data_IF_721565936895
#
_entry.id   IF_721565936895
#
_cell.length_a   1.000
_cell.length_b   1.000
_cell.length_c   1.000
_cell.angle_alpha   90.00
_cell.angle_beta   90.00
_cell.angle_gamma   90.00
#
_symmetry.space_group_name_H-M   'P 1'
#
loop_
_entity.id
_entity.type
_entity.pdbx_description
1 polymer ?
#
# COMPACT_ATOMS: atom_id res chain seq x y z
N UNK A 1 32.29 -35.06 7.17
CA UNK A 1 32.58 -34.93 8.62
C UNK A 1 32.22 -33.42 8.45
N UNK A 2 31.70 -33.29 9.08
CA UNK A 2 31.86 -31.59 9.73
C UNK A 2 32.00 -30.45 8.81
N UNK A 3 31.07 -29.58 8.49
CA UNK A 3 30.93 -28.09 7.77
C UNK A 3 30.93 -26.96 9.01
N UNK A 4 32.07 -26.30 8.66
CA UNK A 4 32.17 -25.29 10.26
C UNK A 4 31.45 -24.36 9.61
N UNK A 5 30.59 -23.56 10.15
CA UNK A 5 30.43 -22.16 10.84
C UNK A 5 30.77 -20.59 10.13
N UNK A 6 30.31 -19.96 9.51
CA UNK A 6 30.38 -18.74 10.32
C UNK A 6 28.80 -17.86 10.01
N UNK A 7 28.66 -17.08 10.90
CA UNK A 7 27.47 -16.20 11.21
C UNK A 7 28.29 -14.71 11.52
N UNK A 8 27.75 -13.69 10.42
CA UNK A 8 27.92 -12.77 10.75
C UNK A 8 27.19 -11.81 10.86
N UNK A 9 26.67 -11.64 12.25
CA UNK A 9 25.56 -10.39 12.71
C UNK A 9 26.11 -9.29 12.84
N UNK A 10 25.88 -8.02 12.49
CA UNK A 10 26.43 -6.73 12.62
C UNK A 10 25.13 -6.22 13.19
N UNK A 11 25.32 -6.23 14.48
CA UNK A 11 24.55 -4.68 15.48
C UNK A 11 25.18 -3.62 15.50
N UNK A 12 24.97 -2.44 15.18
CA UNK A 12 24.84 -1.24 15.56
C UNK A 12 23.57 -0.63 15.75
N UNK A 13 23.89 -0.45 17.24
CA UNK A 13 22.83 0.57 17.98
C UNK A 13 24.00 1.52 18.06
N UNK A 14 23.18 3.24 17.78
CA UNK A 14 23.77 4.85 18.51
C UNK A 14 22.30 5.62 18.41
N UNK A 15 22.34 6.98 18.71
CA UNK A 15 22.61 7.46 20.41
C UNK A 15 21.55 8.68 20.17
N UNK A 16 20.75 8.64 21.48
CA UNK A 16 20.05 9.79 21.36
C UNK A 16 20.54 11.16 21.22
N UNK A 17 19.61 12.15 20.80
CA UNK A 17 19.95 13.81 20.96
C UNK A 17 18.41 14.84 21.12
N UNK A 18 18.14 15.12 22.23
CA UNK A 18 16.77 15.87 22.82
C UNK A 18 16.95 17.22 22.10
N UNK A 19 16.14 18.08 22.01
CA UNK A 19 16.50 19.85 22.36
C UNK A 19 15.00 20.12 22.21
N UNK A 20 14.73 21.34 23.15
CA UNK A 20 13.98 21.74 24.25
C UNK A 20 13.16 22.84 23.63
N UNK A 21 11.83 23.04 23.86
CA UNK A 21 10.79 23.89 24.06
C UNK A 21 11.57 25.41 23.78
N UNK A 22 10.53 26.14 22.99
CA UNK A 22 9.84 27.88 23.53
C UNK A 22 8.96 27.72 22.90
N UNK A 23 7.69 27.87 23.95
CA UNK A 23 7.39 29.27 24.53
C UNK A 23 6.24 30.51 23.47
N UNK A 24 5.11 31.02 24.09
CA UNK A 24 4.39 31.10 25.30
C UNK A 24 3.11 32.31 24.80
N UNK A 25 1.96 32.42 25.45
CA UNK A 25 1.41 33.68 25.75
C UNK A 25 0.35 34.02 24.14
N UNK A 26 -0.65 34.56 24.31
CA UNK A 26 -1.99 34.85 25.07
C UNK A 26 -3.02 35.29 24.68
N UNK A 27 -4.39 35.22 24.90
CA UNK A 27 -5.87 35.99 24.85
C UNK A 27 -5.91 36.23 23.53
N UNK A 28 -7.07 36.28 23.04
CA UNK A 28 -8.58 36.57 23.88
C UNK A 28 -9.99 36.24 22.90
N UNK A 29 -10.99 35.99 23.59
CA UNK A 29 -12.00 35.62 22.15
C UNK A 29 -12.23 37.01 21.95
N UNK A 30 -12.84 37.32 20.52
CA UNK A 30 -13.74 38.17 20.04
C UNK A 30 -15.27 37.20 20.06
N UNK A 31 -16.14 37.65 21.09
CA UNK A 31 -17.37 37.48 20.78
C UNK A 31 -17.67 37.87 19.69
N UNK A 32 -18.30 37.87 18.51
CA UNK A 32 -18.97 38.83 17.91
C UNK A 32 -20.59 38.18 17.62
N UNK A 33 -21.47 38.82 17.92
CA UNK A 33 -22.54 38.79 18.34
C UNK A 33 -22.99 38.06 16.90
N UNK A 34 -24.75 37.34 17.00
CA UNK A 34 -25.40 36.83 15.51
C UNK A 34 -26.11 38.25 14.89
N UNK A 35 -26.28 37.46 13.91
CA UNK A 35 -27.64 37.50 13.53
C UNK A 35 -28.40 36.11 12.91
N UNK A 36 -29.49 35.92 13.71
CA UNK A 36 -30.34 35.01 13.06
C UNK A 36 -30.50 35.13 11.61
N UNK A 37 -29.70 34.47 10.79
CA UNK A 37 -29.99 34.21 9.46
C UNK A 37 -31.30 32.87 9.12
N UNK A 38 -32.25 32.84 8.84
CA UNK A 38 -33.54 31.82 8.54
C UNK A 38 -32.60 30.84 7.56
N UNK A 39 -32.95 29.69 8.73
CA UNK A 39 -33.04 28.22 8.01
C UNK A 39 -33.76 28.10 6.16
N UNK A 40 -33.05 28.52 5.59
CA UNK A 40 -33.70 28.36 4.21
C UNK A 40 -33.22 26.98 3.87
N UNK A 41 -34.63 26.18 4.14
CA UNK A 41 -34.34 24.51 4.00
C UNK A 41 -34.50 24.66 2.27
N UNK A 42 -33.18 24.13 2.08
CA UNK A 42 -32.73 23.71 0.05
C UNK A 42 -32.99 22.68 0.35
N UNK A 43 -33.94 21.84 -0.09
CA UNK A 43 -34.40 20.99 -0.31
C UNK A 43 -33.53 20.57 -1.57
N UNK A 44 -32.23 20.04 -1.72
CA UNK A 44 -31.54 19.66 -2.36
C UNK A 44 -32.04 17.63 -2.29
N UNK A 45 -33.01 17.37 -3.38
CA UNK A 45 -32.85 16.70 -4.10
C UNK A 45 -32.32 15.64 -4.36
N UNK A 46 -32.17 14.87 -3.79
CA UNK A 46 -30.81 14.18 -3.83
C UNK A 46 -30.85 13.27 -5.30
N UNK A 47 -30.08 13.80 -5.57
CA UNK A 47 -29.22 13.47 -7.14
C UNK A 47 -29.26 11.96 -6.98
N UNK A 48 -29.47 11.12 -7.71
CA UNK A 48 -29.86 9.14 -6.99
C UNK A 48 -27.79 9.16 -7.83
N UNK A 49 -27.48 9.30 -6.35
CA UNK A 49 -26.28 8.31 -6.48
C UNK A 49 -26.40 7.21 -7.37
N UNK A 50 -25.81 7.54 -8.13
CA UNK A 50 -25.84 5.73 -9.33
C UNK A 50 -25.01 5.05 -8.45
N UNK A 51 -25.65 3.70 -8.22
CA UNK A 51 -25.43 2.89 -7.28
C UNK A 51 -24.47 2.05 -8.13
N UNK A 52 -23.38 2.01 -8.53
CA UNK A 52 -22.23 1.19 -8.94
C UNK A 52 -22.18 0.19 -8.04
N UNK A 53 -23.08 -1.39 -8.30
CA UNK A 53 -23.15 -2.79 -8.19
C UNK A 53 -21.94 -2.99 -7.69
N UNK A 54 -21.31 -3.16 -6.45
CA UNK A 54 -20.26 -3.22 -6.09
C UNK A 54 -19.83 -4.72 -6.34
N UNK A 55 -19.23 -5.22 -7.46
CA UNK A 55 -18.86 -6.54 -7.78
C UNK A 55 -18.28 -7.14 -6.42
N UNK A 56 -18.78 -8.36 -6.22
CA UNK A 56 -18.63 -9.29 -5.20
C UNK A 56 -16.93 -9.69 -4.77
N UNK A 57 -16.90 -9.58 -3.83
CA UNK A 57 -15.41 -9.65 -2.98
C UNK A 57 -14.63 -10.69 -3.47
N UNK A 58 -15.26 -11.67 -3.93
CA UNK A 58 -14.62 -13.24 -4.34
C UNK A 58 -13.98 -13.32 -6.00
N UNK A 59 -15.54 -12.26 -7.05
CA UNK A 59 -14.76 -12.12 -8.10
C UNK A 59 -13.83 -10.96 -8.61
N UNK A 60 -13.70 -9.98 -7.19
CA UNK A 60 -12.66 -9.34 -7.12
C UNK A 60 -11.29 -10.07 -7.09
N UNK A 61 -11.30 -10.60 -6.60
CA UNK A 61 -10.38 -11.45 -6.10
C UNK A 61 -9.98 -12.44 -7.37
N UNK A 62 -10.59 -13.16 -7.67
CA UNK A 62 -10.24 -13.91 -9.13
C UNK A 62 -10.23 -12.99 -10.11
N UNK A 63 -10.80 -11.96 -10.83
CA UNK A 63 -10.02 -10.84 -11.24
C UNK A 63 -8.60 -10.06 -11.03
N UNK A 64 -8.39 -10.52 -9.68
CA UNK A 64 -6.68 -9.79 -9.82
C UNK A 64 -5.80 -10.78 -9.77
N UNK A 65 -6.05 -12.03 -9.38
CA UNK A 65 -5.22 -13.02 -9.73
C UNK A 65 -5.00 -13.70 -11.23
N UNK A 66 -5.92 -13.27 -11.91
CA UNK A 66 -6.02 -13.19 -13.18
C UNK A 66 -5.11 -12.46 -13.99
N UNK A 67 -5.21 -11.42 -13.50
CA UNK A 67 -4.59 -9.96 -14.18
C UNK A 67 -2.64 -10.22 -13.86
N UNK A 68 -3.13 -11.04 -12.59
CA UNK A 68 -1.26 -11.08 -11.88
C UNK A 68 -0.87 -12.10 -12.75
N UNK A 69 -1.53 -13.50 -13.23
CA UNK A 69 -1.42 -14.53 -13.97
C UNK A 69 -1.15 -13.81 -14.87
N UNK A 70 -1.93 -12.83 -16.05
CA UNK A 70 -1.56 -12.55 -17.23
C UNK A 70 -0.06 -11.83 -17.43
N UNK A 71 0.05 -11.15 -16.20
CA UNK A 71 1.26 -10.21 -16.25
C UNK A 71 2.08 -11.06 -16.10
N UNK A 72 2.42 -12.08 -15.35
CA UNK A 72 3.57 -12.81 -15.14
C UNK A 72 3.56 -13.62 -16.57
N UNK A 73 2.75 -14.18 -17.01
CA UNK A 73 3.05 -14.59 -18.29
C UNK A 73 3.59 -13.68 -19.78
N UNK A 74 2.88 -12.58 -19.36
CA UNK A 74 3.56 -11.53 -20.75
C UNK A 74 5.11 -11.12 -20.42
N UNK A 75 5.35 -11.06 -19.31
CA UNK A 75 6.74 -10.84 -18.21
C UNK A 75 7.74 -12.27 -18.56
N UNK A 76 7.05 -13.18 -18.30
CA UNK A 76 8.01 -14.32 -18.83
C UNK A 76 8.37 -14.67 -20.23
N UNK A 77 7.47 -14.17 -21.29
CA UNK A 77 7.31 -14.13 -22.74
C UNK A 77 8.39 -13.27 -22.79
N UNK A 78 8.27 -12.19 -22.60
CA UNK A 78 9.32 -11.10 -22.87
C UNK A 78 10.73 -11.18 -22.91
N UNK A 79 10.85 -11.57 -21.53
CA UNK A 79 12.40 -12.10 -20.59
C UNK A 79 12.57 -13.45 -21.26
N UNK A 80 11.85 -14.19 -22.40
CA UNK A 80 12.52 -15.26 -23.32
C UNK A 80 13.70 -16.39 -22.43
N UNK A 81 13.00 -16.65 -20.85
CA UNK A 81 14.34 -16.83 -19.97
C UNK A 81 14.70 -18.67 -20.33
N UNK A 82 15.59 -18.62 -19.97
CA UNK A 82 16.81 -20.14 -20.49
C UNK A 82 15.67 -21.58 -19.36
N UNK A 83 16.12 -22.30 -19.43
CA UNK A 83 15.99 -23.64 -18.83
C UNK A 83 16.34 -23.51 -17.68
N UNK A 84 17.65 -22.96 -17.66
CA UNK A 84 18.41 -23.24 -16.19
C UNK A 84 17.82 -22.16 -15.35
N UNK A 85 16.96 -20.77 -15.44
CA UNK A 85 16.56 -20.05 -14.73
C UNK A 85 15.01 -19.85 -14.56
N UNK A 86 14.12 -21.45 -15.46
CA UNK A 86 13.10 -21.73 -14.75
C UNK A 86 13.17 -21.95 -13.02
N UNK A 87 13.84 -22.46 -12.58
CA UNK A 87 13.69 -22.38 -11.50
C UNK A 87 13.78 -21.45 -10.23
N UNK A 88 14.28 -20.38 -10.61
CA UNK A 88 14.79 -19.32 -9.96
C UNK A 88 12.92 -18.77 -10.32
N UNK A 89 12.30 -18.13 -11.17
CA UNK A 89 11.36 -17.63 -11.96
C UNK A 89 9.89 -17.96 -10.96
N UNK A 90 10.04 -19.90 -10.92
CA UNK A 90 9.16 -20.73 -10.09
C UNK A 90 9.42 -20.23 -8.86
N UNK A 91 10.39 -19.58 -8.06
CA UNK A 91 10.65 -19.14 -6.89
C UNK A 91 10.17 -17.97 -6.75
N UNK A 92 10.58 -16.66 -7.93
CA UNK A 92 9.91 -15.46 -7.59
C UNK A 92 8.48 -15.28 -8.18
N UNK A 93 7.40 -16.16 -8.64
CA UNK A 93 6.22 -15.99 -9.03
C UNK A 93 5.51 -16.66 -7.61
N UNK A 94 6.30 -17.61 -6.89
CA UNK A 94 5.69 -18.12 -5.65
C UNK A 94 5.28 -17.47 -4.77
N UNK A 95 6.89 -16.61 -4.16
CA UNK A 95 6.73 -15.16 -3.49
C UNK A 95 6.10 -14.12 -2.96
N UNK A 96 6.03 -13.71 -4.96
CA UNK A 96 5.46 -12.49 -5.59
C UNK A 96 3.45 -13.29 -4.94
N UNK A 97 3.29 -13.89 -4.43
CA UNK A 97 2.10 -14.25 -4.87
C UNK A 97 1.29 -13.84 -3.40
N UNK A 98 0.27 -12.95 -3.23
CA UNK A 98 -0.88 -12.99 -1.86
C UNK A 98 -0.91 -14.47 -1.02
N UNK A 99 -0.62 -14.31 0.26
CA UNK A 99 -0.83 -15.13 0.75
C UNK A 99 -2.24 -16.24 1.06
N UNK A 100 -1.67 -17.87 0.38
CA UNK A 100 -3.22 -18.73 -0.02
C UNK A 100 -4.05 -18.25 1.44
N UNK A 101 -5.19 -18.34 0.97
CA UNK A 101 -6.26 -18.34 2.45
C UNK A 101 -6.60 -16.51 3.02
N UNK A 102 -8.18 -17.09 3.49
CA UNK A 102 -8.59 -15.74 3.74
C UNK A 102 -7.99 -15.01 4.72
N UNK A 103 -7.50 -13.49 4.48
CA UNK A 103 -7.01 -12.79 5.28
C UNK A 103 -7.87 -12.32 6.43
N UNK A 104 -7.74 -12.37 7.66
CA UNK A 104 -8.62 -11.89 9.02
C UNK A 104 -9.02 -10.45 8.59
N UNK A 105 -10.39 -10.96 7.84
CA UNK A 105 -11.10 -9.17 7.55
C UNK A 105 -11.14 -8.88 8.74
N UNK A 106 -10.71 -8.06 9.27
CA UNK A 106 -11.27 -6.94 10.57
C UNK A 106 -12.61 -6.69 10.75
N UNK A 107 -13.32 -7.10 11.25
CA UNK A 107 -14.53 -6.37 11.37
C UNK A 107 -14.31 -4.87 12.01
N UNK A 108 -14.97 -3.95 11.61
CA UNK A 108 -14.94 -2.95 11.61
C UNK A 108 -15.53 -2.47 13.71
N UNK A 109 -16.18 -3.43 13.59
CA UNK A 109 -17.05 -3.36 14.90
C UNK A 109 -16.18 -3.58 16.29
N UNK A 110 -15.74 -4.55 15.53
CA UNK A 110 -14.66 -5.27 16.95
C UNK A 110 -13.39 -4.20 16.91
N UNK A 111 -13.25 -3.68 15.63
CA UNK A 111 -11.83 -2.79 15.74
C UNK A 111 -12.21 -1.33 17.33
N UNK A 112 -13.80 -1.13 16.79
CA UNK A 112 -14.16 0.00 17.55
C UNK A 112 -14.27 -0.42 19.23
N UNK A 113 -14.22 -1.80 19.61
CA UNK A 113 -14.62 -2.01 20.64
C UNK A 113 -13.14 -2.21 21.49
N UNK A 114 -11.92 -1.48 20.69
CA UNK A 114 -10.70 -2.00 21.92
C UNK A 114 -10.32 -0.28 21.91
N UNK A 115 -9.69 0.03 22.83
CA UNK A 115 -9.04 0.67 23.51
C UNK A 115 -7.73 1.07 22.79
N UNK A 116 -6.91 2.63 23.42
CA UNK A 116 -6.56 3.25 21.82
C UNK A 116 -5.31 2.51 22.17
N UNK A 117 -4.77 2.28 23.02
CA UNK A 117 -3.43 1.41 23.09
C UNK A 117 -3.51 -0.13 22.25
N UNK A 118 -4.34 -0.87 22.92
CA UNK A 118 -4.81 -2.09 21.92
C UNK A 118 -4.94 -2.06 20.39
N UNK A 119 -5.56 -0.83 19.76
CA UNK A 119 -5.72 -0.06 18.61
C UNK A 119 -4.07 -0.32 17.83
N UNK A 120 -3.21 0.75 18.71
CA UNK A 120 -1.70 0.81 18.41
C UNK A 120 -0.87 -0.41 18.28
N UNK A 121 -0.91 -1.49 19.12
CA UNK A 121 -0.64 -2.46 18.73
C UNK A 121 -0.79 -3.30 17.69
N UNK A 122 -2.56 -3.79 17.82
CA UNK A 122 -2.27 -4.34 16.60
C UNK A 122 -2.59 -3.81 15.26
N UNK A 123 -2.17 -2.12 14.93
CA UNK A 123 -1.74 -1.67 13.84
C UNK A 123 0.18 -2.19 13.39
N UNK A 124 0.63 -2.08 14.94
CA UNK A 124 2.02 -2.40 14.78
C UNK A 124 2.31 -3.81 14.06
N UNK A 125 1.18 -4.40 14.95
CA UNK A 125 1.83 -6.16 14.50
C UNK A 125 1.11 -5.91 12.80
N UNK A 126 0.13 -5.34 12.58
CA UNK A 126 -0.30 -5.23 11.19
C UNK A 126 0.83 -4.93 10.37
N UNK A 127 1.57 -4.02 10.55
CA UNK A 127 2.62 -3.23 9.93
C UNK A 127 3.92 -3.89 9.77
N UNK A 128 3.92 -5.03 11.33
CA UNK A 128 5.18 -6.02 11.08
C UNK A 128 5.28 -7.07 9.97
N UNK A 129 3.76 -7.48 9.90
CA UNK A 129 3.22 -8.27 9.31
C UNK A 129 3.68 -8.18 7.27
N UNK A 130 2.55 -6.85 7.38
CA UNK A 130 3.10 -6.42 6.33
C UNK A 130 4.73 -5.88 5.47
N UNK A 131 5.49 -5.83 6.43
CA UNK A 131 7.13 -5.73 6.02
C UNK A 131 7.70 -6.77 6.18
N UNK A 132 7.59 -8.00 6.93
CA UNK A 132 7.51 -9.24 6.61
C UNK A 132 7.41 -9.60 5.30
N UNK A 133 6.22 -10.10 4.86
CA UNK A 133 6.13 -10.00 3.42
C UNK A 133 6.61 -9.25 1.97
N UNK A 134 6.76 -8.23 2.34
CA UNK A 134 7.71 -7.16 1.63
C UNK A 134 8.95 -7.84 1.55
N UNK A 135 9.82 -7.78 2.37
CA UNK A 135 11.04 -8.57 2.58
C UNK A 135 11.06 -9.58 1.89
N UNK A 136 9.95 -10.96 2.07
CA UNK A 136 10.49 -12.17 1.65
C UNK A 136 10.05 -11.76 0.15
N UNK A 137 9.17 -10.68 -0.45
CA UNK A 137 9.17 -10.34 -1.78
C UNK A 137 10.27 -9.77 -2.70
N UNK A 138 11.18 -8.75 -1.44
CA UNK A 138 12.03 -8.37 -2.40
C UNK A 138 13.23 -9.15 -2.41
N UNK A 139 13.81 -10.13 -1.72
CA UNK A 139 14.81 -11.10 -1.65
C UNK A 139 14.42 -12.32 -2.64
N UNK A 140 13.65 -12.66 -3.35
CA UNK A 140 12.82 -13.28 -4.00
C UNK A 140 13.27 -12.75 -5.76
N UNK A 141 12.59 -11.55 -5.15
CA UNK A 141 12.81 -10.26 -6.50
C UNK A 141 14.55 -10.06 -6.67
N UNK A 142 15.29 -9.74 -6.03
CA UNK A 142 17.03 -9.83 -6.10
C UNK A 142 17.50 -10.83 -6.18
N UNK A 143 16.97 -12.10 -5.85
CA UNK A 143 17.56 -13.80 -6.20
C UNK A 143 17.10 -13.74 -7.85
N UNK A 144 16.20 -13.39 -8.23
CA UNK A 144 15.63 -13.85 -9.75
C UNK A 144 16.62 -12.67 -10.56
N UNK A 145 17.05 -11.80 -9.43
CA UNK A 145 17.54 -10.57 -10.59
C UNK A 145 18.66 -10.96 -11.13
N UNK A 146 19.38 -11.20 -10.04
CA UNK A 146 20.82 -11.81 -10.34
C UNK A 146 20.88 -13.27 -10.99
N UNK A 147 19.66 -13.86 -11.18
CA UNK A 147 20.48 -14.91 -12.61
C UNK A 147 19.86 -14.45 -13.83
N UNK A 148 19.34 -13.02 -13.91
CA UNK A 148 19.05 -12.81 -15.24
C UNK A 148 20.65 -12.02 -15.91
N UNK A 149 20.57 -12.05 -17.81
CA UNK A 149 21.51 -11.27 -17.84
C UNK A 149 21.04 -9.87 -17.96
N UNK A 150 22.03 -9.05 -18.73
CA UNK A 150 21.61 -7.02 -18.53
C UNK A 150 20.39 -7.44 -19.45
N UNK A 151 20.27 -7.45 -20.72
CA UNK A 151 19.25 -7.77 -21.18
C UNK A 151 18.23 -7.96 -20.63
N UNK A 152 18.01 -8.85 -20.13
CA UNK A 152 16.77 -9.30 -19.41
C UNK A 152 16.07 -8.70 -17.96
N UNK A 153 17.61 -8.20 -17.69
CA UNK A 153 17.21 -7.22 -16.56
C UNK A 153 16.88 -5.73 -16.89
N UNK A 154 17.34 -5.14 -18.20
CA UNK A 154 16.42 -3.75 -19.05
C UNK A 154 15.16 -3.98 -18.97
N UNK A 155 14.73 -5.23 -19.21
CA UNK A 155 13.62 -5.91 -19.67
C UNK A 155 12.71 -5.56 -18.32
N UNK A 156 12.93 -6.69 -18.07
CA UNK A 156 12.12 -6.68 -16.52
C UNK A 156 11.98 -5.33 -15.94
N UNK A 157 12.95 -4.04 -15.64
CA UNK A 157 13.15 -2.91 -15.06
C UNK A 157 12.13 -2.25 -15.85
N UNK A 158 12.18 -2.22 -16.96
CA UNK A 158 10.77 -1.60 -18.03
C UNK A 158 9.50 -2.02 -18.21
N UNK A 159 9.60 -3.37 -17.33
CA UNK A 159 8.07 -3.97 -17.14
C UNK A 159 7.17 -3.34 -16.23
N UNK A 160 8.31 -3.53 -15.59
CA UNK A 160 7.95 -3.55 -13.38
C UNK A 160 8.26 -2.39 -12.72
N UNK A 161 8.52 -1.23 -13.74
CA UNK A 161 8.60 0.14 -13.28
C UNK A 161 6.62 0.39 -13.58
N UNK A 162 6.18 0.20 -14.98
CA UNK A 162 4.66 0.56 -14.81
C UNK A 162 3.97 -0.15 -13.74
N UNK A 163 4.35 -1.45 -13.12
CA UNK A 163 3.40 -1.99 -12.28
C UNK A 163 3.18 -1.53 -10.44
N UNK A 164 4.10 -0.37 -10.57
CA UNK A 164 4.45 0.81 -8.98
C UNK A 164 3.91 1.75 -9.20
N UNK A 165 3.18 2.29 -10.42
CA UNK A 165 3.06 3.55 -10.57
C UNK A 165 1.29 4.57 -10.82
N UNK A 166 0.44 3.36 -10.61
CA UNK A 166 -1.13 3.79 -10.02
C UNK A 166 -0.96 4.30 -8.45
N UNK A 167 -0.41 4.94 -8.29
CA UNK A 167 -0.70 5.87 -6.82
C UNK A 167 -2.43 6.73 -7.01
N UNK A 168 -2.99 6.64 -6.11
CA UNK A 168 -4.05 7.22 -6.15
C UNK A 168 -4.24 8.55 -7.24
N UNK A 169 -4.92 9.04 -8.44
CA UNK A 169 -5.36 10.04 -8.29
C UNK A 169 -6.40 10.81 -7.78
N UNK A 170 -5.79 11.06 -7.02
CA UNK A 170 -6.61 11.79 -6.13
C UNK A 170 -7.76 12.12 -6.09
N UNK A 171 -8.62 11.98 -5.47
CA UNK A 171 -10.24 12.63 -5.65
C UNK A 171 -10.25 14.01 -5.10
N UNK A 172 -9.55 14.55 -5.38
CA UNK A 172 -9.50 16.11 -5.16
C UNK A 172 -10.52 17.05 -5.61
N UNK A 173 -11.59 17.32 -4.98
CA UNK A 173 -12.71 18.00 -5.08
C UNK A 173 -12.50 19.18 -6.20
N UNK A 174 -13.33 19.40 -6.75
CA UNK A 174 -13.79 20.49 -7.99
C UNK A 174 -15.30 21.49 -6.95
N UNK A 175 -14.10 22.39 -5.75
CA UNK A 175 -14.33 23.22 -5.66
C UNK A 175 -13.85 24.67 -6.39
N UNK A 176 -13.76 25.12 -6.94
CA UNK A 176 -12.64 26.46 -7.27
C UNK A 176 -13.60 27.23 -8.28
N UNK A 177 -14.48 28.21 -7.83
CA UNK A 177 -15.15 29.46 -8.68
C UNK A 177 -14.25 30.02 -9.26
N UNK A 178 -14.40 29.88 -11.34
CA UNK A 178 -13.62 30.65 -12.01
C UNK A 178 -14.06 32.55 -11.21
N UNK A 179 -13.00 32.94 -11.48
CA UNK A 179 -12.67 34.33 -11.49
C UNK A 179 -13.61 35.75 -12.45
N UNK A 180 -15.13 35.88 -11.69
CA UNK A 180 -15.49 37.02 -12.88
C UNK A 180 -14.34 37.90 -12.98
N UNK A 181 -14.29 37.73 -14.51
CA UNK A 181 -14.23 38.90 -15.06
C UNK A 181 -15.13 40.60 -15.34
N UNK A 182 -14.56 41.53 -14.86
CA UNK A 182 -15.24 42.38 -15.63
C UNK A 182 -16.35 43.00 -15.80
#
# INVERSE_FOLDING_TARGET
MISLRQRIVWASLLGSAALASSGAFAQAPAVSAAPTAAVAQADTAAAPQAQHKRMDPAQRMERMQERRAKRLAALKEKLKLTSAQEGAWSTFTAASQPPAGPRPHMDRAEFAKLTTPERLERMQARQAERSAMFAKRADATKTFYATLTPEQQKTFDTETAHFGGHGHRGHGGQRGTAPAKG
#
